data_IF_949916463683
#
_entry.id   IF_949916463683
#
_cell.length_a   1.000
_cell.length_b   1.000
_cell.length_c   1.000
_cell.angle_alpha   90.00
_cell.angle_beta   90.00
_cell.angle_gamma   90.00
#
_symmetry.space_group_name_H-M   'P 1'
#
loop_
_entity.id
_entity.type
_entity.pdbx_description
1 polymer ?
#
# COMPACT_ATOMS: atom_id res chain seq x y z
N UNK A 1 19.80 -4.83 4.63
CA UNK A 1 19.07 -3.72 4.68
C UNK A 1 18.17 -3.56 6.90
N UNK A 2 18.39 -2.28 6.93
CA UNK A 2 17.81 -2.54 8.52
C UNK A 2 16.58 -2.04 8.12
N UNK A 3 15.21 -2.96 8.94
CA UNK A 3 13.70 -2.15 8.93
C UNK A 3 13.56 -0.75 9.56
N UNK A 4 14.30 -0.41 9.98
CA UNK A 4 14.95 0.99 10.47
C UNK A 4 15.11 1.95 9.56
N UNK A 5 15.35 1.71 8.34
CA UNK A 5 15.25 3.23 7.58
C UNK A 5 13.82 3.62 6.98
N UNK A 6 13.83 5.07 7.50
CA UNK A 6 11.89 5.55 7.20
C UNK A 6 11.97 5.62 5.60
N UNK A 7 12.62 5.32 4.85
CA UNK A 7 11.95 4.57 3.52
C UNK A 7 11.19 3.76 3.47
N UNK A 8 11.90 2.37 4.18
CA UNK A 8 10.92 1.15 4.17
C UNK A 8 10.06 1.28 5.28
N UNK A 9 10.04 1.94 6.24
CA UNK A 9 8.94 1.99 7.17
C UNK A 9 7.53 2.76 6.74
N UNK A 10 7.72 3.84 5.65
CA UNK A 10 6.82 3.68 4.97
C UNK A 10 5.37 3.09 4.21
N UNK A 11 6.50 1.92 3.87
CA UNK A 11 5.93 1.20 3.21
C UNK A 11 4.90 -0.03 4.01
N UNK A 12 6.02 -0.30 5.23
CA UNK A 12 5.69 -1.17 5.89
C UNK A 12 4.27 -1.00 6.79
N UNK A 13 4.08 0.79 7.07
CA UNK A 13 2.69 1.59 7.86
C UNK A 13 1.81 0.80 6.27
N UNK A 14 1.99 1.61 4.97
CA UNK A 14 0.84 1.12 4.35
C UNK A 14 0.33 0.10 4.47
N UNK A 15 0.93 -0.88 4.05
CA UNK A 15 0.99 -2.58 4.28
C UNK A 15 0.08 -3.16 5.44
N UNK A 16 0.54 -2.07 6.86
CA UNK A 16 0.28 -2.58 8.30
C UNK A 16 -2.16 -1.82 7.87
N UNK A 17 -1.52 -0.72 7.32
CA UNK A 17 -3.59 -0.04 7.73
C UNK A 17 -3.54 -0.96 6.57
N UNK A 18 -3.15 -1.28 5.22
CA UNK A 18 -4.17 -1.76 4.39
C UNK A 18 -4.75 -3.44 3.92
N UNK A 19 -3.51 -4.27 4.96
CA UNK A 19 -3.59 -5.41 5.05
C UNK A 19 -4.94 -6.16 4.95
N UNK A 20 -5.82 -5.60 5.54
CA UNK A 20 -7.40 -5.93 5.55
C UNK A 20 -8.35 -5.93 3.74
N UNK A 21 -7.82 -5.32 3.39
CA UNK A 21 -8.45 -4.83 1.82
C UNK A 21 -7.96 -5.73 0.96
N UNK A 22 -9.18 -6.73 0.26
CA UNK A 22 -9.18 -7.56 -0.18
C UNK A 22 -8.65 -7.31 -1.76
N UNK A 23 -7.07 -7.59 -2.24
CA UNK A 23 -6.44 -7.39 -3.42
C UNK A 23 -5.93 -8.49 -3.77
N UNK A 24 -6.13 -8.61 -5.38
CA UNK A 24 -6.01 -9.97 -5.87
C UNK A 24 -6.08 -11.45 -5.96
N UNK A 25 -5.88 -12.39 -5.58
CA UNK A 25 -6.76 -13.38 -5.69
C UNK A 25 -8.09 -13.83 -4.93
N UNK A 26 -7.16 -13.49 -3.31
CA UNK A 26 -8.85 -13.38 -2.70
C UNK A 26 -9.78 -12.87 -2.66
N UNK A 27 -9.95 -11.94 -3.42
CA UNK A 27 -11.37 -11.64 -4.00
C UNK A 27 -12.47 -12.13 -4.47
N UNK A 28 -11.72 -13.58 -4.95
CA UNK A 28 -12.69 -14.62 -5.63
C UNK A 28 -13.72 -15.09 -4.24
N UNK A 29 -13.11 -15.17 -3.06
CA UNK A 29 -13.62 -15.81 -1.95
C UNK A 29 -14.67 -14.59 -1.12
N UNK A 30 -14.50 -13.42 -1.54
CA UNK A 30 -15.18 -12.27 -0.89
C UNK A 30 -17.12 -12.30 -1.48
N UNK A 31 -17.89 -11.68 -0.42
CA UNK A 31 -19.29 -11.64 -1.09
C UNK A 31 -18.87 -10.29 -2.29
N UNK A 32 -19.61 -9.91 -3.14
CA UNK A 32 -19.57 -9.36 -4.33
C UNK A 32 -20.13 -7.84 -3.82
N UNK A 33 -20.90 -7.73 -2.70
CA UNK A 33 -21.60 -6.42 -2.41
C UNK A 33 -20.59 -5.95 -1.39
N UNK A 34 -20.14 -6.81 -0.67
CA UNK A 34 -18.23 -6.25 0.20
C UNK A 34 -17.42 -5.86 -0.53
N UNK A 35 -17.01 -6.42 -1.45
CA UNK A 35 -15.86 -5.89 -2.64
C UNK A 35 -16.27 -4.49 -3.35
N UNK A 36 -17.17 -4.33 -3.79
CA UNK A 36 -17.80 -2.93 -3.51
C UNK A 36 -17.58 -1.39 -2.65
N UNK A 37 -17.82 -2.26 -1.51
CA UNK A 37 -17.84 -0.77 -0.02
C UNK A 37 -15.74 -1.18 0.09
N UNK A 38 -15.28 -2.18 -0.25
CA UNK A 38 -13.91 -2.25 -0.23
C UNK A 38 -13.24 -1.43 -1.45
N UNK A 39 -13.78 -1.63 -2.22
CA UNK A 39 -12.98 -0.89 -3.34
C UNK A 39 -13.01 0.37 -2.96
N UNK A 40 -14.23 0.91 -2.49
CA UNK A 40 -14.01 2.43 -2.00
C UNK A 40 -13.07 2.84 -0.72
N UNK A 41 -12.97 2.26 -0.31
CA UNK A 41 -11.55 2.06 0.70
C UNK A 41 -10.16 2.41 0.22
N UNK A 42 -10.03 0.93 -0.29
CA UNK A 42 -8.97 1.23 -1.47
C UNK A 42 -8.58 2.48 -2.03
N UNK A 43 -9.29 2.78 -2.80
CA UNK A 43 -9.33 4.14 -3.67
C UNK A 43 -8.70 5.47 -2.57
N UNK A 44 -9.67 5.15 -1.69
CA UNK A 44 -9.67 6.68 -0.34
C UNK A 44 -7.92 6.05 0.24
N UNK A 45 -7.46 4.43 0.14
CA UNK A 45 -6.08 5.27 0.52
C UNK A 45 -4.91 4.77 -0.43
N UNK A 46 -5.18 4.86 -1.62
CA UNK A 46 -4.45 5.03 -2.61
C UNK A 46 -4.07 6.49 -2.48
N UNK A 47 -5.08 6.91 -2.51
CA UNK A 47 -5.27 9.04 -3.02
C UNK A 47 -4.58 9.28 -1.48
N UNK A 48 -4.58 8.76 -0.07
CA UNK A 48 -4.13 8.98 0.58
C UNK A 48 -2.28 8.96 0.78
N UNK A 49 -1.85 8.03 0.33
CA UNK A 49 -0.61 7.15 0.42
C UNK A 49 -0.17 7.81 -0.61
N UNK A 50 -0.58 8.05 -2.07
CA UNK A 50 -0.21 7.96 -3.63
C UNK A 50 1.41 9.17 -3.08
N UNK A 51 1.18 10.29 -2.67
CA UNK A 51 2.76 11.29 -2.24
C UNK A 51 3.49 10.83 -1.50
N UNK A 52 3.46 10.27 -0.59
CA UNK A 52 4.09 9.80 0.36
C UNK A 52 4.62 8.06 0.04
N UNK A 53 3.94 7.21 -0.72
CA UNK A 53 4.65 6.29 -1.38
C UNK A 53 5.81 6.48 -2.50
N UNK A 54 4.98 7.54 -3.29
CA UNK A 54 5.68 8.02 -4.53
C UNK A 54 6.93 8.85 -3.93
N UNK A 55 7.28 9.85 -3.23
CA UNK A 55 8.61 10.39 -3.06
C UNK A 55 9.25 9.04 -1.67
N UNK A 56 9.10 8.19 -1.42
CA UNK A 56 10.02 6.94 -0.32
C UNK A 56 10.35 6.48 -1.85
N UNK A 57 9.18 5.66 -2.49
CA UNK A 57 10.33 5.31 -3.87
C UNK A 57 11.20 6.49 -4.86
N UNK A 58 10.91 7.08 -4.87
CA UNK A 58 11.85 7.84 -5.60
C UNK A 58 13.43 8.43 -5.06
N UNK A 59 12.96 8.08 -3.94
CA UNK A 59 14.61 8.33 -2.25
C UNK A 59 14.78 6.87 -2.56
N UNK A 60 14.33 6.03 -2.69
CA UNK A 60 14.76 4.53 -2.61
C UNK A 60 15.22 4.44 -3.92
N UNK A 61 14.90 4.58 -5.02
CA UNK A 61 15.71 4.69 -6.34
C UNK A 61 16.92 5.11 -6.46
N UNK A 62 16.94 5.95 -6.15
CA UNK A 62 17.75 7.26 -5.87
C UNK A 62 19.25 6.75 -4.98
N UNK A 63 18.56 6.09 -4.21
CA UNK A 63 19.93 5.63 -2.78
C UNK A 63 20.42 4.08 -3.20
N UNK A 64 19.24 3.44 -3.87
CA UNK A 64 19.58 1.96 -4.63
C UNK A 64 19.52 1.62 -5.95
N UNK A 65 18.69 2.06 -6.97
CA UNK A 65 18.79 2.35 -7.92
C UNK A 65 20.22 1.95 -9.04
N UNK A 66 21.00 1.19 -9.20
CA UNK A 66 22.13 1.19 -9.66
C UNK A 66 21.91 0.51 -11.40
#
# INVERSE_FOLDING_TARGET
MSDEDPLFQIFLGIDSETDRLPVGNERSLWNPEALIERDKEIHEMEINFESEARIAAEALRSKFGR
#
